data_IF_951300800607
#
_entry.id   IF_951300800607
#
_cell.length_a   1.000
_cell.length_b   1.000
_cell.length_c   1.000
_cell.angle_alpha   90.00
_cell.angle_beta   90.00
_cell.angle_gamma   90.00
#
_symmetry.space_group_name_H-M   'P 1'
#
loop_
_entity.id
_entity.type
_entity.pdbx_description
1 polymer ?
#
# COMPACT_ATOMS: atom_id res chain seq x y z
N UNK A 1 16.07 4.28 -3.33
CA UNK A 1 14.48 3.59 -3.27
C UNK A 1 13.63 5.08 -3.15
N UNK A 2 14.05 6.01 -2.95
CA UNK A 2 13.36 7.45 -2.46
C UNK A 2 12.15 8.03 -3.10
N UNK A 3 12.57 8.31 -4.69
CA UNK A 3 11.82 8.39 -5.61
C UNK A 3 10.62 7.48 -5.60
N UNK A 4 10.96 6.19 -5.73
CA UNK A 4 9.77 5.24 -5.98
C UNK A 4 8.91 5.47 -4.87
N UNK A 5 9.30 5.37 -3.60
CA UNK A 5 8.01 5.43 -2.32
C UNK A 5 7.68 6.54 -2.79
N UNK A 6 7.79 7.84 -2.76
CA UNK A 6 7.10 9.08 -3.27
C UNK A 6 6.54 9.24 -4.44
N UNK A 7 6.37 8.39 -5.55
CA UNK A 7 5.56 7.78 -6.62
C UNK A 7 4.69 6.98 -5.60
N UNK A 8 5.23 6.04 -5.13
CA UNK A 8 3.56 4.86 -4.78
C UNK A 8 3.40 5.49 -3.50
N UNK A 9 3.63 6.40 -3.05
CA UNK A 9 2.69 7.44 -2.28
C UNK A 9 1.82 8.32 -2.41
N UNK A 10 2.19 9.23 -3.74
CA UNK A 10 1.53 9.63 -4.66
C UNK A 10 0.81 9.62 -5.08
N UNK A 11 0.49 7.91 -5.67
CA UNK A 11 -0.20 7.12 -6.21
C UNK A 11 -1.60 6.56 -5.33
N UNK A 12 -1.03 5.96 -3.98
CA UNK A 12 -2.22 6.58 -2.82
C UNK A 12 -3.02 7.20 -2.68
N UNK A 13 -2.25 8.33 -2.94
CA UNK A 13 -3.32 9.76 -2.62
C UNK A 13 -4.23 9.75 -3.70
N UNK A 14 -3.42 9.56 -5.00
CA UNK A 14 -4.76 9.65 -5.48
C UNK A 14 -5.73 8.76 -6.02
N UNK A 15 -5.17 7.90 -5.30
CA UNK A 15 -6.72 6.40 -5.01
C UNK A 15 -7.31 7.41 -3.98
N UNK A 16 -7.28 7.92 -3.15
CA UNK A 16 -7.67 8.40 -2.00
C UNK A 16 -8.71 9.23 -2.80
N UNK A 17 -8.20 10.50 -3.77
CA UNK A 17 -8.91 11.30 -3.87
C UNK A 17 -10.58 10.55 -5.26
N UNK A 18 -9.58 9.28 -5.98
CA UNK A 18 -10.60 8.91 -6.86
C UNK A 18 -11.80 8.44 -5.98
N UNK A 19 -11.65 7.68 -4.38
CA UNK A 19 -13.12 7.71 -3.88
C UNK A 19 -14.06 7.93 -3.17
N UNK A 20 -14.05 9.77 -3.59
CA UNK A 20 -14.96 10.82 -3.61
C UNK A 20 -16.65 10.41 -4.08
N UNK A 21 -16.02 9.42 -5.19
CA UNK A 21 -17.25 9.11 -5.94
C UNK A 21 -17.88 7.77 -5.05
N UNK A 22 -17.30 7.00 -4.15
CA UNK A 22 -17.98 5.55 -4.09
C UNK A 22 -18.27 5.62 -3.19
N UNK A 23 -19.65 5.05 -2.13
CA UNK A 23 -20.78 4.86 -1.20
C UNK A 23 -19.96 4.49 -0.17
N UNK A 24 -19.01 3.93 -0.28
CA UNK A 24 -18.03 3.14 0.63
C UNK A 24 -16.59 3.74 0.43
N UNK A 25 -16.70 4.82 -0.05
CA UNK A 25 -15.21 5.29 -0.36
C UNK A 25 -14.59 5.66 0.85
N UNK A 26 -15.50 5.97 1.98
CA UNK A 26 -14.74 6.81 2.98
C UNK A 26 -13.57 5.36 3.92
N UNK A 27 -13.99 4.00 3.53
CA UNK A 27 -13.33 2.84 4.28
C UNK A 27 -12.25 2.94 3.07
N UNK A 28 -12.02 2.69 1.89
CA UNK A 28 -10.93 2.91 0.95
C UNK A 28 -10.38 4.16 1.05
N UNK A 29 -10.33 5.02 1.27
CA UNK A 29 -9.49 6.44 1.65
C UNK A 29 -8.80 6.06 3.54
N UNK A 30 -9.19 5.22 3.69
CA UNK A 30 -8.42 4.74 4.69
C UNK A 30 -6.80 3.75 4.98
N UNK A 31 -7.72 2.86 3.87
CA UNK A 31 -6.96 1.86 3.47
C UNK A 31 -5.87 2.26 2.38
N UNK A 32 -5.88 2.64 2.03
CA UNK A 32 -5.44 3.58 0.83
C UNK A 32 -4.21 4.24 1.50
N UNK A 33 -4.72 5.48 2.20
CA UNK A 33 -3.90 6.65 3.30
C UNK A 33 -2.76 5.69 4.41
N UNK A 34 -3.36 4.19 4.53
CA UNK A 34 -2.07 3.91 5.89
C UNK A 34 -0.38 3.10 4.87
N UNK A 35 -0.84 2.85 3.42
CA UNK A 35 0.64 2.48 2.57
C UNK A 35 1.23 3.93 2.04
N UNK A 36 0.28 4.99 2.07
CA UNK A 36 0.71 6.30 1.64
C UNK A 36 1.53 6.66 2.92
N UNK A 37 1.34 6.80 4.31
CA UNK A 37 2.14 7.30 5.13
C UNK A 37 3.63 6.19 5.20
N UNK A 38 3.28 4.81 5.35
CA UNK A 38 4.64 4.02 5.83
C UNK A 38 5.54 4.34 4.09
N UNK A 39 4.90 4.34 2.76
CA UNK A 39 6.04 5.23 1.54
C UNK A 39 6.89 6.62 2.08
N UNK A 40 5.92 7.11 2.38
CA UNK A 40 6.60 8.56 2.87
C UNK A 40 7.86 8.07 4.07
N UNK A 41 7.61 7.76 5.16
CA UNK A 41 8.38 7.40 5.98
C UNK A 41 9.49 6.51 5.16
N UNK A 42 9.52 5.20 4.50
CA UNK A 42 10.30 5.17 3.67
C UNK A 42 11.09 5.73 2.54
N UNK A 43 10.93 6.66 2.03
CA UNK A 43 11.47 7.77 1.24
C UNK A 43 11.90 9.07 1.91
N UNK A 44 11.60 9.49 3.42
CA UNK A 44 12.30 10.52 4.02
C UNK A 44 13.15 9.99 5.45
N UNK A 45 12.71 8.98 5.94
CA UNK A 45 13.45 8.65 6.89
C UNK A 45 13.39 7.13 7.08
N UNK A 46 14.19 6.72 6.34
CA UNK A 46 14.16 5.01 5.93
C UNK A 46 14.52 4.04 7.57
N UNK A 47 15.56 4.81 8.29
CA UNK A 47 16.27 4.54 9.06
C UNK A 47 15.66 4.22 10.53
N UNK A 48 14.15 4.97 10.43
CA UNK A 48 13.62 4.96 11.42
C UNK A 48 12.38 3.51 11.01
N UNK A 49 12.42 3.14 10.01
CA UNK A 49 12.05 2.01 9.82
C UNK A 49 12.59 0.86 10.21
N UNK A 50 13.83 0.86 10.72
CA UNK A 50 14.69 -0.48 11.19
C UNK A 50 14.54 -0.64 12.73
N UNK A 51 14.02 0.32 13.64
CA UNK A 51 13.41 0.22 15.11
C UNK A 51 12.86 -0.50 15.27
N UNK A 52 12.61 -0.95 16.13
CA UNK A 52 11.88 -2.59 16.96
C UNK A 52 10.27 -2.13 16.51
N UNK A 53 9.64 -1.13 17.07
CA UNK A 53 8.55 -0.61 17.02
C UNK A 53 7.57 -0.54 15.97
N UNK A 54 8.90 0.38 14.98
CA UNK A 54 8.29 0.88 13.29
C UNK A 54 7.88 -0.47 12.34
N UNK A 55 9.29 -0.98 12.33
CA UNK A 55 9.49 -2.83 12.01
C UNK A 55 8.34 -3.40 12.26
N UNK A 56 7.93 -3.57 13.64
CA UNK A 56 6.81 -4.54 13.84
C UNK A 56 5.65 -3.78 13.61
N UNK A 57 5.08 -2.88 13.41
CA UNK A 57 4.06 -2.41 12.65
C UNK A 57 3.84 -2.05 11.57
N UNK A 58 4.66 -2.00 10.62
CA UNK A 58 5.36 -2.21 9.32
C UNK A 58 4.78 -4.02 8.60
N UNK A 59 5.46 -4.65 10.07
CA UNK A 59 5.45 -6.04 9.08
C UNK A 59 4.22 -6.49 9.49
N UNK A 60 3.26 -5.92 10.60
CA UNK A 60 1.88 -6.42 11.37
C UNK A 60 1.01 -5.81 9.85
N UNK A 61 1.26 -4.16 9.17
CA UNK A 61 0.30 -3.76 8.18
C UNK A 61 0.41 -4.70 6.93
N UNK A 62 1.96 -5.70 6.81
CA UNK A 62 1.74 -6.20 5.89
C UNK A 62 0.78 -7.66 5.83
N UNK A 63 0.97 -8.25 7.19
CA UNK A 63 0.50 -9.25 7.38
C UNK A 63 -1.19 -9.07 7.30
N UNK A 64 -1.42 -8.11 7.76
CA UNK A 64 -2.93 -7.39 7.75
C UNK A 64 -3.34 -7.33 6.48
N UNK A 65 -2.87 -6.51 5.38
CA UNK A 65 -2.81 -6.37 3.84
C UNK A 65 -2.78 -7.77 3.30
N UNK A 66 -2.19 -8.79 3.55
CA UNK A 66 -2.27 -9.80 2.94
C UNK A 66 -3.63 -10.63 3.53
N UNK A 67 -4.05 -10.35 4.74
CA UNK A 67 -5.20 -11.42 5.11
C UNK A 67 -6.63 -10.30 4.48
N UNK A 68 -6.35 -9.46 4.11
CA UNK A 68 -7.23 -8.71 3.61
C UNK A 68 -7.17 -8.73 1.82
N UNK A 69 -6.24 -8.84 1.45
CA UNK A 69 -6.24 -8.84 0.20
C UNK A 69 -6.73 -10.57 -0.37
N UNK A 70 -6.13 -11.74 0.82
CA UNK A 70 -7.05 -12.83 0.51
C UNK A 70 -8.58 -12.80 0.96
N UNK A 71 -9.13 -11.88 1.97
CA UNK A 71 -10.15 -11.86 1.56
C UNK A 71 -11.19 -10.62 0.94
N UNK A 72 -10.57 -10.03 0.28
CA UNK A 72 -11.14 -9.41 -1.22
C UNK A 72 -10.59 -9.81 -2.32
N UNK A 73 -10.65 -10.98 -2.61
CA UNK A 73 -9.93 -11.74 -3.52
C UNK A 73 -10.77 -11.87 -4.47
N UNK A 74 -10.70 -11.17 -5.93
CA UNK A 74 -11.70 -11.27 -6.89
C UNK A 74 -12.64 -12.84 -7.49
N UNK A 75 -13.60 -12.85 -7.39
CA UNK A 75 -14.01 -14.12 -8.10
C UNK A 75 -14.78 -14.01 -9.50
N UNK A 76 -14.84 -12.89 -9.76
CA UNK A 76 -15.57 -12.75 -11.04
C UNK A 76 -14.75 -12.56 -11.81
N UNK A 77 -15.29 -14.21 -13.54
CA UNK A 77 -14.17 -14.24 -14.31
C UNK A 77 -13.57 -13.14 -14.69
N UNK A 78 -12.04 -13.03 -15.80
CA UNK A 78 -11.42 -12.44 -15.85
C UNK A 78 -11.43 -10.85 -15.20
N UNK A 79 -11.54 -10.98 -13.82
CA UNK A 79 -11.34 -9.29 -13.39
C UNK A 79 -10.23 -9.07 -13.64
N UNK A 80 -9.27 -9.45 -14.56
CA UNK A 80 -8.05 -8.62 -14.56
C UNK A 80 -7.98 -7.59 -15.94
N UNK A 81 -9.44 -7.78 -16.56
CA UNK A 81 -9.73 -6.93 -17.86
C UNK A 81 -10.36 -5.79 -17.26
N UNK A 82 -10.13 -4.96 -17.95
CA UNK A 82 -10.61 -3.37 -17.72
C UNK A 82 -11.79 -3.66 -17.81
N UNK A 83 -12.85 -4.08 -18.66
CA UNK A 83 -14.18 -3.82 -18.71
C UNK A 83 -15.15 -4.69 -18.10
N UNK A 84 -13.74 -5.70 -16.97
CA UNK A 84 -14.58 -6.27 -15.72
C UNK A 84 -14.32 -5.14 -14.38
N UNK A 85 -12.91 -5.21 -13.99
CA UNK A 85 -13.14 -3.75 -13.01
C UNK A 85 -13.30 -2.99 -13.03
N UNK A 86 -13.46 -2.09 -14.28
CA UNK A 86 -13.85 -0.49 -13.97
C UNK A 86 -15.02 -0.81 -13.36
N UNK A 87 -16.35 -1.80 -13.85
CA UNK A 87 -17.53 -1.90 -13.14
C UNK A 87 -17.81 -2.85 -12.34
N UNK A 88 -17.22 -3.86 -11.80
CA UNK A 88 -17.31 -4.39 -10.98
C UNK A 88 -16.76 -4.03 -9.44
N UNK A 89 -17.12 -3.53 -8.76
CA UNK A 89 -16.57 -3.14 -7.26
C UNK A 89 -15.35 -4.16 -6.75
N UNK A 90 -16.23 -5.18 -6.72
CA UNK A 90 -15.08 -6.13 -5.59
C UNK A 90 -13.84 -6.83 -6.23
N UNK A 91 -14.08 -6.39 -8.03
CA UNK A 91 -13.15 -7.11 -8.67
C UNK A 91 -11.64 -5.44 -8.63
N UNK A 92 -12.33 -4.46 -8.70
CA UNK A 92 -11.66 -2.97 -8.31
C UNK A 92 -11.34 -3.19 -6.86
N UNK A 93 -11.57 -3.46 -5.99
CA UNK A 93 -11.36 -3.72 -4.51
C UNK A 93 -10.43 -4.68 -3.93
N UNK A 94 -10.39 -5.98 -4.77
CA UNK A 94 -9.49 -7.05 -4.87
C UNK A 94 -8.48 -6.16 -5.44
N UNK A 95 -7.98 -5.58 -6.70
CA UNK A 95 -6.73 -5.06 -7.16
C UNK A 95 -6.23 -3.75 -6.19
N UNK A 96 -7.22 -3.50 -5.67
CA UNK A 96 -6.58 -2.04 -4.90
C UNK A 96 -6.15 -3.13 -3.45
N UNK A 97 -6.72 -3.70 -2.97
CA UNK A 97 -5.84 -4.82 -1.60
C UNK A 97 -4.55 -5.46 -2.55
N UNK A 98 -3.99 -5.51 -3.55
CA UNK A 98 -3.07 -6.16 -3.98
C UNK A 98 -2.19 -5.01 -4.59
N UNK A 99 -2.10 -3.79 -4.87
CA UNK A 99 -1.45 -2.60 -4.95
C UNK A 99 -0.99 -2.38 -3.47
N UNK A 100 -1.98 -2.20 -2.35
CA UNK A 100 -1.45 -1.68 -1.16
C UNK A 100 -0.49 -2.96 -0.44
N UNK A 101 -1.07 -4.04 -0.63
CA UNK A 101 0.24 -4.99 -0.13
C UNK A 101 1.77 -4.94 -1.08
N UNK A 102 1.90 -4.79 -2.25
CA UNK A 102 2.91 -4.29 -2.81
C UNK A 102 3.21 -3.11 -2.45
N UNK A 103 2.94 -1.87 -1.88
CA UNK A 103 3.39 -0.48 -1.36
C UNK A 103 4.28 -0.94 -0.57
N UNK A 104 3.40 -1.46 0.61
CA UNK A 104 3.77 -1.66 2.13
C UNK A 104 5.20 -2.51 2.10
N UNK A 105 5.23 -4.13 0.75
CA UNK A 105 6.20 -4.25 0.59
C UNK A 105 7.33 -3.80 -0.18
N UNK A 106 7.18 -2.69 -0.53
CA UNK A 106 8.40 -2.04 -1.15
C UNK A 106 9.16 -1.05 0.03
N UNK A 107 7.73 -0.50 0.63
CA UNK A 107 8.29 0.40 2.00
C UNK A 107 9.30 -0.34 3.03
N UNK A 108 8.80 -1.97 3.39
CA UNK A 108 9.69 -3.04 3.73
C UNK A 108 10.87 -2.79 3.24
N UNK A 109 11.18 -3.24 1.68
CA UNK A 109 12.57 -3.68 1.01
C UNK A 109 13.31 -2.47 1.60
N UNK A 110 12.47 -0.99 0.94
CA UNK A 110 13.35 -0.22 1.41
C UNK A 110 14.54 0.43 2.53
N UNK A 111 12.90 0.11 3.55
CA UNK A 111 14.64 -0.10 5.03
C UNK A 111 15.58 -1.02 5.10
N UNK A 112 15.40 -2.50 4.25
CA UNK A 112 15.79 -3.25 4.57
C UNK A 112 16.92 -2.85 3.96
N UNK A 113 17.15 -2.19 2.66
CA UNK A 113 17.76 -2.15 1.76
C UNK A 113 18.82 -0.73 1.75
N UNK A 114 18.60 -0.04 2.70
CA UNK A 114 19.42 1.22 2.88
C UNK A 114 20.61 0.66 3.73
N UNK A 115 21.90 1.03 3.32
CA UNK A 115 22.66 0.91 4.23
C UNK A 115 23.35 2.07 5.13
N UNK A 116 22.98 1.16 6.79
CA UNK A 116 23.59 2.00 7.74
C UNK A 116 24.61 3.60 6.92
N UNK A 117 24.98 4.59 7.40
CA UNK A 117 26.09 5.33 7.33
C UNK A 117 26.79 4.86 8.90
N UNK A 118 27.77 4.40 8.74
CA UNK A 118 28.46 4.53 9.79
C UNK A 118 28.58 5.72 10.38
N UNK A 119 28.27 6.09 11.77
CA UNK A 119 28.59 7.46 11.79
C UNK A 119 30.24 7.59 12.06
N UNK A 120 31.23 8.16 11.82
CA UNK A 120 32.33 8.29 12.40
C UNK A 120 32.60 8.75 14.36
#
# INVERSE_FOLDING_TARGET
MRYLNLLLALLMLVFIAVQYNDPDGVIWMLIYLFPAIWALFAAFKPNILRSTAPSLLLALSIVVSIGLMVYYWPTSPGWWKQEIWWEVETAREGMGMMIVTIVLLVAWLTARLVKTQDSP
#
